data_IF_445782620157
#
_entry.id   IF_445782620157
#
_cell.length_a   1.000
_cell.length_b   1.000
_cell.length_c   1.000
_cell.angle_alpha   90.00
_cell.angle_beta   90.00
_cell.angle_gamma   90.00
#
_symmetry.space_group_name_H-M   'P 1'
#
loop_
_entity.id
_entity.type
_entity.pdbx_description
1 polymer ?
#
# COMPACT_ATOMS: atom_id res chain seq x y z
N UNK A 1 6.50 3.74 20.70
CA UNK A 1 6.93 4.37 19.22
C UNK A 1 7.64 5.84 19.75
N UNK A 2 8.89 5.83 19.59
CA UNK A 2 9.40 6.86 19.18
C UNK A 2 9.81 7.82 17.50
N UNK A 3 8.99 8.58 17.12
CA UNK A 3 9.17 9.33 16.19
C UNK A 3 10.61 9.19 15.75
N UNK A 4 10.99 8.87 14.58
CA UNK A 4 12.33 9.68 14.34
C UNK A 4 12.63 10.76 14.11
N UNK A 5 14.48 11.34 14.23
CA UNK A 5 14.52 12.61 14.01
C UNK A 5 14.02 13.37 12.56
N UNK A 6 13.20 14.84 13.15
CA UNK A 6 12.88 15.35 11.73
C UNK A 6 14.01 15.63 10.74
N UNK A 7 13.39 15.47 9.70
CA UNK A 7 14.10 15.09 8.62
C UNK A 7 14.27 16.92 7.39
N UNK A 8 15.16 17.52 7.53
CA UNK A 8 15.76 18.87 7.11
C UNK A 8 15.37 18.92 5.37
N UNK A 9 15.82 17.71 4.81
CA UNK A 9 15.73 17.47 3.37
C UNK A 9 14.82 17.30 2.84
N UNK A 10 14.34 18.06 1.17
CA UNK A 10 13.78 17.96 0.38
C UNK A 10 13.42 16.25 0.13
N UNK A 11 12.29 15.60 0.38
CA UNK A 11 12.09 14.70 0.27
C UNK A 11 11.87 14.01 -1.17
N UNK A 12 11.68 14.17 -1.94
CA UNK A 12 11.41 14.39 -3.80
C UNK A 12 12.75 14.28 -4.57
N UNK A 13 13.77 14.76 -3.67
CA UNK A 13 15.14 15.52 -4.49
C UNK A 13 16.14 14.10 -3.78
N UNK A 14 15.86 13.71 -2.95
CA UNK A 14 16.65 12.47 -2.08
C UNK A 14 17.33 11.39 -3.29
N UNK A 15 18.59 10.96 -3.07
CA UNK A 15 19.50 10.31 -3.86
C UNK A 15 18.85 9.00 -3.48
N UNK A 16 18.74 7.66 -4.72
CA UNK A 16 18.14 6.46 -4.17
C UNK A 16 18.44 5.87 -2.92
N UNK A 17 19.51 5.73 -2.96
CA UNK A 17 20.10 5.03 -1.34
C UNK A 17 19.80 5.80 -0.16
N UNK A 18 19.79 7.38 0.13
CA UNK A 18 19.29 7.63 1.22
C UNK A 18 17.52 7.57 1.38
N UNK A 19 16.78 7.52 0.06
CA UNK A 19 15.06 7.23 0.32
C UNK A 19 15.19 6.11 0.50
N UNK A 20 15.89 4.53 0.42
CA UNK A 20 15.88 3.40 0.88
C UNK A 20 15.70 3.41 2.67
N UNK A 21 16.46 4.33 3.31
CA UNK A 21 16.48 4.17 4.62
C UNK A 21 14.91 5.19 5.25
N UNK A 22 14.23 5.35 4.95
CA UNK A 22 13.21 6.24 5.29
C UNK A 22 11.62 5.38 4.40
N UNK A 23 11.30 4.89 6.11
CA UNK A 23 10.21 4.09 6.05
C UNK A 23 8.95 5.17 4.90
N UNK A 24 8.68 4.52 4.19
CA UNK A 24 7.55 4.61 3.00
C UNK A 24 6.07 4.18 3.11
N UNK A 25 4.80 5.04 2.72
CA UNK A 25 3.71 4.24 2.38
C UNK A 25 4.10 3.05 1.35
N UNK A 26 2.89 2.36 1.59
CA UNK A 26 1.96 1.49 0.67
C UNK A 26 2.29 1.92 -1.12
N UNK A 27 3.20 0.88 -1.68
CA UNK A 27 3.28 1.26 -3.06
C UNK A 27 2.04 1.10 -3.80
N UNK A 28 1.51 0.30 -2.97
CA UNK A 28 0.11 -0.28 -3.96
C UNK A 28 -1.43 -0.65 -3.02
N UNK A 29 -2.13 -0.58 -3.44
CA UNK A 29 -3.85 -0.78 -2.86
C UNK A 29 -3.03 -2.11 -1.94
N UNK A 30 -2.72 -3.39 -2.86
CA UNK A 30 -2.81 -4.85 -2.59
C UNK A 30 -1.94 -4.84 -1.30
N UNK A 31 -0.83 -3.77 -1.34
CA UNK A 31 0.31 -4.47 -0.70
C UNK A 31 0.09 -3.56 1.39
N UNK A 32 -0.47 -2.39 0.80
CA UNK A 32 -1.97 -1.77 1.82
C UNK A 32 -2.83 -2.58 2.85
N UNK A 33 -3.35 -3.69 2.16
CA UNK A 33 -4.07 -4.74 2.69
C UNK A 33 -3.39 -5.48 3.01
N UNK A 34 -2.21 -6.48 2.16
CA UNK A 34 -1.55 -7.10 2.92
C UNK A 34 -0.60 -6.41 4.67
N UNK A 35 -0.26 -5.36 4.68
CA UNK A 35 0.16 -4.55 5.89
C UNK A 35 -1.41 -4.34 6.60
N UNK A 36 -2.35 -4.15 6.58
CA UNK A 36 -3.89 -4.43 7.39
C UNK A 36 -3.77 -5.74 7.73
N UNK A 37 -3.35 -6.31 7.04
CA UNK A 37 -3.75 -8.25 7.36
C UNK A 37 -2.51 -8.58 8.54
N UNK A 38 -1.68 -8.06 8.26
CA UNK A 38 -0.60 -8.48 8.84
C UNK A 38 0.10 -7.89 10.12
N UNK A 39 -0.83 -6.15 10.21
CA UNK A 39 -0.35 -5.44 11.22
C UNK A 39 -2.01 -5.03 12.24
N UNK A 40 -2.78 -5.91 12.72
CA UNK A 40 -4.45 -5.41 12.25
C UNK A 40 -4.07 -5.41 14.15
N UNK A 41 -3.68 -5.78 14.70
CA UNK A 41 -3.33 -5.54 16.46
C UNK A 41 -4.06 -4.39 17.16
N UNK A 42 -3.20 -3.33 16.48
CA UNK A 42 -3.46 -2.15 17.14
C UNK A 42 -5.08 -1.44 16.70
N UNK A 43 -5.86 -1.78 15.69
CA UNK A 43 -6.96 -1.86 15.43
C UNK A 43 -7.87 -2.96 16.26
N UNK A 44 -7.58 -4.22 16.27
CA UNK A 44 -8.52 -4.94 17.18
C UNK A 44 -8.56 -4.90 18.74
N UNK A 45 -7.24 -4.20 19.48
CA UNK A 45 -7.28 -3.87 20.60
C UNK A 45 -8.19 -2.82 21.30
N UNK A 46 -9.29 -3.30 22.29
CA UNK A 46 -10.54 -2.93 22.66
C UNK A 46 -11.37 -3.05 22.15
N UNK A 47 -11.27 -3.98 21.24
CA UNK A 47 -12.63 -4.30 20.44
C UNK A 47 -13.19 -3.59 19.45
N UNK A 48 -12.59 -2.34 18.99
CA UNK A 48 -13.14 -1.35 18.04
C UNK A 48 -13.11 -1.63 16.79
N UNK A 49 -12.49 -2.68 16.22
CA UNK A 49 -12.02 -3.63 14.87
C UNK A 49 -12.88 -5.36 15.66
N UNK A 50 -13.32 -6.37 14.75
CA UNK A 50 -13.36 -7.13 14.56
C UNK A 50 -12.17 -8.01 13.39
N UNK A 51 -12.09 -9.19 13.66
CA UNK A 51 -11.12 -9.89 12.68
C UNK A 51 -12.11 -9.99 11.31
N UNK A 52 -13.33 -10.53 11.47
CA UNK A 52 -14.49 -10.28 10.40
C UNK A 52 -14.80 -9.32 9.97
N UNK A 53 -14.59 -8.53 10.60
CA UNK A 53 -14.65 -7.19 9.95
C UNK A 53 -13.50 -6.32 9.09
N UNK A 54 -12.41 -6.66 9.51
CA UNK A 54 -10.95 -6.45 8.88
C UNK A 54 -11.17 -7.67 7.43
N UNK A 55 -11.21 -8.93 7.80
CA UNK A 55 -11.07 -9.84 6.89
C UNK A 55 -12.59 -9.54 5.31
N UNK A 56 -13.36 -9.33 5.75
CA UNK A 56 -14.21 -9.19 5.23
C UNK A 56 -14.25 -7.73 4.11
N UNK A 57 -13.66 -6.50 5.14
CA UNK A 57 -13.23 -5.50 4.37
C UNK A 57 -12.18 -5.71 3.22
N UNK A 58 -11.21 -6.77 3.65
CA UNK A 58 -10.02 -7.02 2.44
C UNK A 58 -10.50 -7.57 1.20
N UNK A 59 -11.39 -8.44 1.81
CA UNK A 59 -11.71 -9.47 0.56
C UNK A 59 -12.78 -8.86 -0.40
N UNK A 60 -13.43 -7.77 0.06
CA UNK A 60 -14.19 -6.67 -1.09
C UNK A 60 -13.68 -6.25 -1.64
N UNK A 61 -11.87 -5.73 -0.93
CA UNK A 61 -11.00 -4.14 -1.40
C UNK A 61 -10.30 -5.79 -2.48
N UNK A 62 -9.91 -6.61 -2.46
CA UNK A 62 -8.89 -7.23 -3.53
C UNK A 62 -10.19 -8.06 -4.49
N UNK A 63 -11.09 -7.62 -4.76
CA UNK A 63 -12.12 -7.74 -5.62
C UNK A 63 -11.61 -6.06 -6.63
N UNK A 64 -11.69 -5.70 -6.08
CA UNK A 64 -11.64 -4.31 -6.74
C UNK A 64 -10.18 -4.26 -7.62
N UNK A 65 -9.00 -4.47 -6.66
CA UNK A 65 -7.44 -4.61 -7.14
C UNK A 65 -7.72 -5.67 -8.17
N UNK A 66 -8.32 -7.14 -8.15
CA UNK A 66 -8.42 -7.77 -9.04
C UNK A 66 -9.14 -7.24 -10.33
N UNK A 67 -9.79 -6.64 -10.32
CA UNK A 67 -11.11 -5.97 -11.48
C UNK A 67 -9.91 -5.38 -12.33
N UNK A 68 -8.57 -4.04 -11.82
CA UNK A 68 -8.08 -3.37 -12.57
C UNK A 68 -6.62 -4.21 -12.86
N UNK A 69 -6.11 -5.19 -11.83
CA UNK A 69 -5.19 -5.55 -12.56
C UNK A 69 -5.55 -7.04 -14.00
N UNK A 70 -6.18 -7.29 -13.71
CA UNK A 70 -7.36 -8.27 -14.89
C UNK A 70 -7.69 -7.44 -16.53
N UNK A 71 -7.74 -5.85 -16.15
CA UNK A 71 -8.18 -4.56 -17.53
C UNK A 71 -6.61 -4.67 -17.89
N UNK A 72 -7.14 -4.63 -18.88
CA UNK A 72 -5.75 -3.80 -20.12
C UNK A 72 -5.82 -2.19 -20.07
N UNK A 73 -4.99 -2.27 -19.63
CA UNK A 73 -5.13 -0.45 -19.29
C UNK A 73 -4.37 0.12 -20.64
N UNK A 74 -5.01 1.55 -21.03
CA UNK A 74 -5.30 1.84 -22.41
C UNK A 74 -3.45 2.47 -22.83
N UNK A 75 -2.97 2.89 -21.96
CA UNK A 75 -1.63 3.17 -21.60
C UNK A 75 -0.64 1.70 -22.42
N UNK A 76 -1.01 0.56 -22.39
CA UNK A 76 -0.39 -0.95 -22.67
C UNK A 76 -0.68 -0.86 -24.34
N UNK A 77 -1.74 -0.64 -24.60
CA UNK A 77 -2.09 -0.27 -26.37
C UNK A 77 -0.50 0.74 -26.93
N UNK A 78 -0.15 1.74 -25.70
CA UNK A 78 0.63 2.74 -26.66
C UNK A 78 1.38 1.81 -26.32
N UNK A 79 2.10 1.60 -25.02
CA UNK A 79 3.70 1.40 -25.06
C UNK A 79 3.79 0.02 -26.03
N UNK A 80 2.75 -1.20 -26.23
CA UNK A 80 2.90 -2.36 -26.92
C UNK A 80 2.43 -2.73 -27.93
N UNK A 81 1.32 -1.27 -28.78
CA UNK A 81 0.01 -2.64 -29.97
C UNK A 81 1.45 -2.31 -30.69
N UNK A 82 2.26 -1.42 -31.48
CA UNK A 82 2.87 -2.00 -32.56
C UNK A 82 4.78 -1.87 -32.33
N UNK A 83 4.78 -3.14 -31.44
CA UNK A 83 6.46 -3.63 -31.08
C UNK A 83 6.39 -4.55 -31.76
#
# INVERSE_FOLDING_TARGET
IHPSTLMDKDLYDLPPEEEKLIPQVAFSFDEALKALDEDREFLTRGGVFTDDVIDGYIDLKMEEVTRLRMSTHPVEFDMYYSL
#
